data_IF_035362543711
#
_entry.id   IF_035362543711
#
_cell.length_a   1.000
_cell.length_b   1.000
_cell.length_c   1.000
_cell.angle_alpha   90.00
_cell.angle_beta   90.00
_cell.angle_gamma   90.00
#
_symmetry.space_group_name_H-M   'P 1'
#
loop_
_entity.id
_entity.type
_entity.pdbx_description
1 polymer ?
#
# COMPACT_ATOMS: atom_id res chain seq x y z
N UNK A 1 -7.82 4.72 0.10
CA UNK A 1 -8.69 4.14 -0.57
C UNK A 1 -8.83 4.16 -1.41
N UNK A 2 -9.13 2.78 -2.67
CA UNK A 2 -8.70 2.82 -3.78
C UNK A 2 -10.12 2.83 -4.61
N UNK A 3 -10.29 3.55 -5.38
CA UNK A 3 -11.48 4.15 -6.45
C UNK A 3 -11.12 4.22 -7.85
N UNK A 4 -11.92 3.80 -8.86
CA UNK A 4 -10.90 3.41 -10.66
C UNK A 4 -12.49 4.44 -11.52
N UNK A 5 -11.75 5.74 -12.54
CA UNK A 5 -12.71 5.84 -13.75
C UNK A 5 -12.14 5.20 -14.74
N UNK A 6 -13.10 4.45 -15.41
CA UNK A 6 -12.81 3.29 -16.97
C UNK A 6 -13.60 4.66 -17.84
N UNK A 7 -12.52 5.56 -18.71
CA UNK A 7 -12.61 6.26 -20.00
C UNK A 7 -13.43 5.07 -20.96
N UNK A 8 -14.33 6.12 -21.83
CA UNK A 8 -14.91 5.33 -23.02
C UNK A 8 -13.98 4.72 -24.05
N UNK A 9 -14.25 4.36 -24.49
CA UNK A 9 -13.36 3.42 -25.74
C UNK A 9 -12.64 4.35 -27.00
N UNK A 10 -13.79 5.47 -27.10
CA UNK A 10 -12.57 6.54 -27.91
C UNK A 10 -12.40 7.67 -27.05
N UNK A 11 -11.69 7.33 -26.49
CA UNK A 11 -10.77 8.10 -25.35
C UNK A 11 -9.76 8.44 -26.27
N UNK A 12 -9.12 9.68 -26.39
CA UNK A 12 -8.01 9.92 -27.24
C UNK A 12 -6.43 9.32 -27.07
N UNK A 13 -6.85 9.07 -25.48
CA UNK A 13 -5.41 8.91 -24.91
C UNK A 13 -5.05 6.93 -24.95
N UNK A 14 -3.69 6.79 -25.22
CA UNK A 14 -3.91 5.29 -24.17
C UNK A 14 -2.97 5.57 -22.76
N UNK A 15 -3.25 5.10 -21.78
CA UNK A 15 -3.48 5.61 -20.63
C UNK A 15 -2.45 4.22 -20.39
N UNK A 16 -1.94 3.59 -21.27
CA UNK A 16 -0.61 2.41 -20.58
C UNK A 16 0.27 3.07 -20.94
N UNK A 17 0.80 4.34 -21.92
CA UNK A 17 1.77 4.99 -22.24
C UNK A 17 2.83 6.38 -21.28
N UNK A 18 1.48 6.17 -20.05
CA UNK A 18 1.63 7.26 -19.17
C UNK A 18 2.54 6.88 -17.94
N UNK A 19 3.26 7.61 -17.29
CA UNK A 19 3.86 7.63 -15.96
C UNK A 19 3.02 6.97 -14.91
N UNK A 20 3.34 5.93 -14.03
CA UNK A 20 2.13 5.20 -13.10
C UNK A 20 1.44 5.87 -12.10
N UNK A 21 2.28 7.55 -12.02
CA UNK A 21 1.57 8.43 -11.19
C UNK A 21 2.09 9.56 -11.81
N UNK A 22 0.60 10.32 -12.14
CA UNK A 22 0.75 11.09 -12.90
C UNK A 22 0.21 12.89 -12.53
N UNK A 23 -0.35 12.98 -11.67
CA UNK A 23 -1.35 13.98 -10.80
C UNK A 23 -1.53 13.57 -9.53
N UNK A 24 -1.44 15.06 -8.77
CA UNK A 24 -1.81 15.18 -6.91
C UNK A 24 -2.32 15.94 -6.80
N UNK A 25 -3.24 16.01 -5.86
CA UNK A 25 -4.09 17.06 -5.61
C UNK A 25 -4.38 16.87 -3.79
N UNK A 26 -4.23 17.49 -3.22
CA UNK A 26 -4.77 17.81 -1.72
C UNK A 26 -6.18 18.90 -1.47
N UNK A 27 -6.99 17.89 -1.34
CA UNK A 27 -8.69 18.65 -0.93
C UNK A 27 -8.38 19.20 0.38
N UNK A 28 -7.71 18.57 1.15
CA UNK A 28 -7.71 19.30 2.50
C UNK A 28 -6.48 18.63 3.11
N UNK A 29 -5.99 19.15 4.30
CA UNK A 29 -4.51 19.09 4.99
C UNK A 29 -4.43 17.62 5.32
N UNK A 30 -5.15 17.27 5.35
CA UNK A 30 -4.80 15.01 6.01
C UNK A 30 -5.37 14.45 4.39
N UNK A 31 -5.54 14.87 3.39
CA UNK A 31 -6.08 13.88 2.40
C UNK A 31 -5.61 14.07 1.18
N UNK A 32 -4.99 13.22 0.64
CA UNK A 32 -3.96 13.63 -0.72
C UNK A 32 -4.76 12.36 -1.42
N UNK A 33 -4.88 12.76 -3.02
CA UNK A 33 -5.26 12.24 -3.79
C UNK A 33 -4.60 12.34 -4.71
N UNK A 34 -4.33 11.17 -5.56
CA UNK A 34 -3.50 10.84 -6.99
C UNK A 34 -4.06 9.76 -7.84
N UNK A 35 -3.85 10.52 -9.32
CA UNK A 35 -4.01 9.37 -10.45
C UNK A 35 -3.16 8.23 -10.91
N UNK A 36 -3.02 7.32 -10.97
CA UNK A 36 -2.62 5.92 -11.21
C UNK A 36 -3.08 5.48 -12.57
N UNK A 37 -2.01 5.14 -13.28
CA UNK A 37 -2.10 4.27 -14.33
C UNK A 37 -1.37 3.31 -14.38
N UNK A 38 -1.81 2.25 -14.83
CA UNK A 38 -1.45 0.80 -15.08
C UNK A 38 -0.57 0.49 -16.49
N UNK A 39 0.25 -0.27 -16.50
CA UNK A 39 1.19 -0.70 -17.83
C UNK A 39 0.52 -2.05 -18.60
N UNK A 40 0.32 -2.42 -19.90
CA UNK A 40 -0.28 -3.67 -20.22
C UNK A 40 -0.64 -4.57 -19.77
N UNK A 41 -0.05 -5.17 -18.64
CA UNK A 41 -0.38 -6.18 -18.03
C UNK A 41 -1.31 -5.49 -16.96
N UNK A 42 -2.39 -4.46 -17.19
CA UNK A 42 -3.17 -4.28 -15.88
C UNK A 42 -4.62 -5.09 -15.94
N UNK A 43 -5.23 -5.37 -17.41
CA UNK A 43 -6.46 -5.78 -17.59
C UNK A 43 -6.73 -6.58 -16.44
N UNK A 44 -6.45 -7.84 -15.76
CA UNK A 44 -6.59 -8.88 -14.77
C UNK A 44 -7.45 -7.83 -13.11
N UNK A 45 -6.58 -6.17 -13.38
CA UNK A 45 -7.14 -5.63 -12.03
C UNK A 45 -8.68 -5.32 -12.26
N UNK A 46 -9.15 -4.99 -13.50
CA UNK A 46 -10.86 -4.84 -13.68
C UNK A 46 -11.15 -5.92 -12.72
N UNK A 47 -11.23 -7.08 -12.27
CA UNK A 47 -12.10 -7.93 -11.25
C UNK A 47 -12.11 -7.45 -10.01
N UNK A 48 -11.16 -6.18 -9.62
CA UNK A 48 -11.03 -5.92 -8.33
C UNK A 48 -12.20 -4.73 -7.87
N UNK A 49 -12.88 -4.03 -9.39
CA UNK A 49 -13.85 -2.75 -9.38
C UNK A 49 -15.10 -3.39 -9.51
N UNK A 50 -16.09 -2.62 -9.14
CA UNK A 50 -17.32 -2.76 -10.11
C UNK A 50 -17.79 -1.33 -9.69
N UNK A 51 -19.33 -0.73 -10.02
CA UNK A 51 -20.05 0.42 -10.17
C UNK A 51 -19.77 1.21 -9.06
N UNK A 52 -19.88 2.90 -8.72
CA UNK A 52 -19.27 3.46 -7.54
C UNK A 52 -20.55 3.71 -6.61
N UNK A 53 -20.48 2.82 -5.52
CA UNK A 53 -21.15 2.96 -4.29
C UNK A 53 -20.86 4.21 -3.25
N UNK A 54 -21.29 4.75 -2.65
CA UNK A 54 -21.56 5.75 -1.65
C UNK A 54 -21.64 5.35 -0.43
N UNK A 55 -21.38 6.12 0.44
CA UNK A 55 -21.35 5.73 2.13
C UNK A 55 -21.88 4.37 2.38
N UNK A 56 -21.91 3.51 3.40
CA UNK A 56 -23.24 2.83 4.05
C UNK A 56 -22.34 1.79 5.23
N UNK A 57 -23.24 0.65 5.38
CA UNK A 57 -22.75 -0.58 6.02
C UNK A 57 -22.56 -2.21 5.22
N UNK A 58 -21.89 -2.88 5.77
CA UNK A 58 -21.66 -4.58 5.40
C UNK A 58 -23.19 -4.59 4.64
N UNK A 59 -24.18 -4.36 4.92
CA UNK A 59 -25.96 -4.33 4.43
C UNK A 59 -26.35 -3.38 3.46
N UNK A 60 -26.24 -2.40 3.94
CA UNK A 60 -26.65 -0.96 2.88
C UNK A 60 -26.03 -0.75 1.73
N UNK A 61 -24.52 -1.36 1.54
CA UNK A 61 -23.41 -0.92 0.36
C UNK A 61 -23.74 -1.91 -0.17
N UNK A 62 -24.26 -3.47 -0.50
CA UNK A 62 -24.24 -4.02 -1.26
C UNK A 62 -25.88 -4.20 -2.25
N UNK A 63 -26.66 -3.52 -1.21
CA UNK A 63 -28.20 -3.04 -1.70
C UNK A 63 -28.18 -1.56 -2.23
N UNK A 64 -27.15 -1.12 -2.06
CA UNK A 64 -26.85 0.42 -3.19
C UNK A 64 -26.25 -0.14 -4.01
N UNK A 65 -25.30 -1.15 -4.14
CA UNK A 65 -25.00 -1.72 -5.31
C UNK A 65 -25.86 -2.51 -6.13
N UNK A 66 -27.13 -2.99 -5.90
CA UNK A 66 -27.69 -3.67 -6.16
C UNK A 66 -28.64 -2.82 -7.29
N UNK A 67 -28.84 -1.81 -6.32
CA UNK A 67 -29.56 -0.58 -7.11
C UNK A 67 -28.87 0.21 -7.91
N UNK A 68 -27.51 0.72 -8.00
CA UNK A 68 -26.66 0.87 -9.21
C UNK A 68 -27.13 -0.01 -10.24
N UNK A 69 -26.94 -1.18 -10.36
CA UNK A 69 -26.87 -2.54 -11.20
C UNK A 69 -28.30 -2.13 -11.85
N UNK A 70 -29.40 -2.39 -11.12
CA UNK A 70 -30.68 -2.44 -11.66
C UNK A 70 -30.89 -0.71 -12.25
N UNK A 71 -30.17 0.09 -12.27
CA UNK A 71 -30.43 1.53 -12.81
C UNK A 71 -29.11 1.67 -14.09
N UNK A 72 -28.11 1.01 -13.76
CA UNK A 72 -27.21 1.01 -14.84
C UNK A 72 -26.64 -0.59 -15.67
N UNK A 73 -27.48 -1.18 -15.97
CA UNK A 73 -27.49 -2.70 -16.13
C UNK A 73 -26.22 -2.48 -17.28
N UNK A 74 -26.06 -1.46 -18.51
CA UNK A 74 -25.45 -1.30 -19.26
C UNK A 74 -23.70 -1.09 -19.08
N UNK A 75 -23.74 -0.10 -17.90
CA UNK A 75 -22.92 0.51 -17.29
C UNK A 75 -22.18 -0.14 -16.49
N UNK A 76 -23.29 -1.59 -15.97
CA UNK A 76 -22.42 -2.87 -15.25
C UNK A 76 -21.84 -4.00 -16.38
N UNK A 77 -22.23 -3.61 -17.07
CA UNK A 77 -22.05 -4.89 -17.99
C UNK A 77 -20.20 -4.80 -18.40
N UNK A 78 -20.25 -3.30 -18.72
CA UNK A 78 -19.28 -2.93 -19.31
C UNK A 78 -17.77 -2.73 -18.45
N UNK A 79 -18.55 -2.94 -16.70
CA UNK A 79 -17.27 -3.33 -16.17
C UNK A 79 -16.82 -4.63 -15.68
N UNK A 80 -17.20 -5.34 -16.45
CA UNK A 80 -17.27 -6.90 -16.15
C UNK A 80 -16.05 -7.38 -17.13
N UNK A 81 -15.89 -5.96 -18.41
CA UNK A 81 -15.04 -6.58 -19.74
C UNK A 81 -13.62 -5.93 -19.71
N UNK A 82 -12.94 -7.25 -19.33
CA UNK A 82 -11.11 -7.04 -18.62
C UNK A 82 -10.89 -6.07 -20.12
N UNK A 83 -10.66 -6.28 -21.02
CA UNK A 83 -9.81 -6.72 -22.30
C UNK A 83 -9.97 -5.06 -22.23
N UNK A 84 -8.51 -4.52 -22.41
CA UNK A 84 -8.20 -2.86 -22.98
C UNK A 84 -8.24 -2.03 -21.11
N UNK A 85 -8.61 -2.48 -20.23
CA UNK A 85 -8.94 -2.10 -19.04
C UNK A 85 -7.72 -1.17 -18.87
N UNK A 86 -6.58 -1.33 -18.96
CA UNK A 86 -5.57 -1.06 -18.55
C UNK A 86 -5.43 0.36 -19.00
N UNK A 87 -5.85 -0.08 -20.35
CA UNK A 87 -5.28 1.34 -21.72
C UNK A 87 -6.48 2.17 -20.89
N UNK A 88 -7.68 2.20 -20.41
CA UNK A 88 -8.64 3.30 -20.27
C UNK A 88 -8.86 3.53 -19.07
N UNK A 89 -8.35 2.84 -18.21
CA UNK A 89 -8.52 3.18 -16.23
C UNK A 89 -7.39 4.05 -15.26
N UNK A 90 -8.14 4.81 -15.15
CA UNK A 90 -7.55 5.75 -14.22
C UNK A 90 -8.16 5.52 -12.90
N UNK A 91 -7.04 4.84 -12.08
CA UNK A 91 -6.86 4.77 -10.30
C UNK A 91 -6.84 6.24 -9.95
N UNK A 92 -8.03 6.54 -8.65
CA UNK A 92 -7.79 7.64 -8.19
C UNK A 92 -7.39 6.65 -6.45
N UNK A 93 -6.68 6.74 -6.16
CA UNK A 93 -5.38 6.57 -5.08
C UNK A 93 -5.53 7.37 -4.17
N UNK A 94 -6.63 6.78 -3.28
CA UNK A 94 -6.37 7.95 -2.17
C UNK A 94 -5.65 7.98 -0.50
N UNK A 95 -5.16 8.81 -0.37
CA UNK A 95 -4.23 8.37 0.95
C UNK A 95 -4.96 9.43 2.12
N UNK A 96 -4.45 9.11 3.40
CA UNK A 96 -4.92 10.48 4.61
C UNK A 96 -4.15 9.86 5.74
N UNK A 97 -3.07 11.38 6.09
CA UNK A 97 -2.54 11.10 7.20
C UNK A 97 -3.31 11.04 8.60
N UNK A 98 -4.20 9.87 8.45
CA UNK A 98 -4.59 9.61 10.03
C UNK A 98 -4.04 9.10 10.99
N UNK A 99 -4.00 9.15 12.61
CA UNK A 99 -3.39 9.09 13.74
C UNK A 99 -4.35 7.33 13.86
N UNK A 100 -4.29 6.32 12.52
CA UNK A 100 -4.84 5.15 13.57
C UNK A 100 -4.28 4.03 12.74
N UNK A 101 -4.19 2.88 13.49
CA UNK A 101 -3.85 1.67 13.02
C UNK A 101 -4.71 0.60 13.09
N UNK A 102 -3.88 -0.58 12.51
CA UNK A 102 -4.15 -2.05 12.88
C UNK A 102 -2.95 -2.80 13.26
N UNK A 103 -3.76 -3.48 14.61
CA UNK A 103 -2.79 -4.36 15.06
C UNK A 103 -2.77 -5.67 14.56
N UNK A 104 -2.42 -6.75 13.91
CA UNK A 104 -2.19 -8.17 14.07
C UNK A 104 -1.80 -8.93 15.22
N UNK A 105 -2.88 -9.92 15.22
CA UNK A 105 -3.10 -10.86 16.56
C UNK A 105 -2.84 -12.32 16.48
N UNK A 106 -2.10 -12.79 16.83
CA UNK A 106 -2.11 -14.16 16.94
C UNK A 106 -3.18 -14.73 17.83
N UNK A 107 -4.27 -15.65 16.96
CA UNK A 107 -5.64 -16.60 17.60
C UNK A 107 -5.02 -17.69 17.09
N UNK A 108 -4.90 -18.73 18.10
CA UNK A 108 -4.56 -20.38 18.56
C UNK A 108 -6.01 -20.84 18.29
N UNK A 109 -6.22 -21.74 17.49
CA UNK A 109 -7.11 -22.36 16.39
C UNK A 109 -7.30 -23.96 16.99
N UNK A 110 -8.62 -24.21 17.48
CA UNK A 110 -9.08 -25.67 18.38
C UNK A 110 -8.04 -26.75 17.82
N UNK A 111 -7.23 -26.56 16.41
CA UNK A 111 -6.54 -27.57 15.58
C UNK A 111 -4.91 -27.40 15.95
N UNK A 112 -4.86 -26.61 16.67
CA UNK A 112 -3.49 -26.01 17.05
C UNK A 112 -2.50 -24.99 16.22
N UNK A 113 -2.89 -24.69 14.98
CA UNK A 113 -2.79 -23.86 14.07
C UNK A 113 -2.96 -22.41 14.63
N UNK A 114 -1.94 -21.41 14.45
CA UNK A 114 -1.83 -20.21 14.78
C UNK A 114 -2.42 -19.44 13.79
N UNK A 115 -3.50 -18.52 13.53
CA UNK A 115 -4.35 -17.44 12.74
C UNK A 115 -3.67 -15.81 13.01
N UNK A 116 -3.38 -15.31 12.69
CA UNK A 116 -3.46 -13.51 12.84
C UNK A 116 -4.69 -13.04 12.50
N UNK A 117 -5.02 -12.30 12.95
CA UNK A 117 -6.25 -11.72 12.59
C UNK A 117 -5.59 -10.30 13.09
N UNK A 118 -6.92 -9.71 12.06
CA UNK A 118 -6.64 -7.94 12.10
C UNK A 118 -7.28 -7.69 13.34
N UNK A 119 -7.21 -6.78 14.00
CA UNK A 119 -7.81 -5.58 14.73
C UNK A 119 -7.78 -4.23 14.82
N UNK A 120 -8.82 -3.68 14.64
CA UNK A 120 -8.54 -1.99 14.65
C UNK A 120 -8.68 -1.57 15.79
N UNK A 121 -8.27 -0.32 16.24
CA UNK A 121 -8.04 0.41 17.37
C UNK A 121 -9.88 1.04 17.44
N UNK A 122 -10.50 1.15 18.53
CA UNK A 122 -12.16 0.88 18.47
C UNK A 122 -12.40 2.75 18.93
N UNK A 123 -10.97 3.32 19.17
CA UNK A 123 -11.48 5.18 19.63
C UNK A 123 -10.97 5.97 18.14
N UNK A 124 -10.05 4.98 17.48
CA UNK A 124 -9.42 5.13 16.29
C UNK A 124 -9.07 4.42 14.80
N UNK A 125 -10.84 3.58 14.45
CA UNK A 125 -10.60 2.94 13.12
C UNK A 125 -10.43 3.49 12.03
N UNK A 126 -9.96 2.67 11.30
CA UNK A 126 -9.83 3.13 9.80
C UNK A 126 -11.18 3.64 9.31
N UNK A 127 -11.09 4.70 8.47
CA UNK A 127 -12.41 5.00 7.99
C UNK A 127 -12.76 4.11 6.67
N UNK A 128 -13.84 3.23 6.51
CA UNK A 128 -14.69 2.85 5.71
C UNK A 128 -15.46 3.42 4.22
N UNK A 129 -15.37 5.20 4.33
CA UNK A 129 -15.71 5.53 3.34
C UNK A 129 -14.98 6.99 3.23
N UNK A 130 -14.57 7.75 2.44
CA UNK A 130 -13.98 8.90 2.42
C UNK A 130 -14.64 9.65 0.88
N UNK A 131 -15.50 10.98 1.88
CA UNK A 131 -16.47 11.63 0.97
C UNK A 131 -15.94 12.32 -0.43
N UNK A 132 -14.77 12.79 0.06
CA UNK A 132 -14.29 13.33 -1.29
C UNK A 132 -13.55 12.54 -2.11
N UNK A 133 -13.08 10.93 -2.03
CA UNK A 133 -12.51 10.20 -2.76
C UNK A 133 -14.01 10.23 -3.68
N UNK A 134 -14.91 10.06 -3.23
CA UNK A 134 -16.25 9.57 -3.99
C UNK A 134 -16.38 10.75 -4.87
N UNK A 135 -16.23 11.92 -4.79
CA UNK A 135 -16.46 13.13 -5.70
C UNK A 135 -15.55 13.83 -6.53
N UNK A 136 -14.20 13.16 -6.06
CA UNK A 136 -13.09 13.26 -7.34
C UNK A 136 -13.40 12.40 -8.06
N UNK A 137 -13.57 10.88 -8.15
CA UNK A 137 -13.73 9.56 -8.78
C UNK A 137 -15.30 10.21 -9.86
N UNK A 138 -15.99 11.05 -9.33
CA UNK A 138 -17.60 10.98 -9.75
C UNK A 138 -17.33 12.19 -10.99
N UNK A 139 -16.47 13.33 -10.03
CA UNK A 139 -16.03 14.52 -11.10
C UNK A 139 -15.29 14.17 -12.58
N UNK A 140 -13.93 13.46 -12.34
CA UNK A 140 -13.41 12.65 -13.11
C UNK A 140 -14.35 12.05 -14.46
N UNK A 141 -14.84 11.29 -13.76
CA UNK A 141 -15.96 10.60 -14.68
C UNK A 141 -16.81 11.11 -15.61
N UNK A 142 -17.74 12.31 -14.36
CA UNK A 142 -17.90 13.31 -15.25
C UNK A 142 -17.11 13.97 -16.47
N UNK A 143 -16.02 15.03 -16.33
CA UNK A 143 -14.95 15.37 -17.59
C UNK A 143 -14.57 14.22 -18.56
N UNK A 144 -14.50 12.59 -18.30
CA UNK A 144 -13.94 12.30 -19.27
C UNK A 144 -15.29 11.52 -19.95
N UNK A 145 -16.25 11.92 -19.61
CA UNK A 145 -17.21 10.58 -20.33
C UNK A 145 -17.63 8.92 -19.48
N UNK A 146 -16.28 8.64 -18.52
CA UNK A 146 -16.38 7.81 -18.04
C UNK A 146 -16.95 7.28 -17.04
N UNK A 147 -17.01 5.93 -16.45
CA UNK A 147 -17.31 5.28 -15.27
C UNK A 147 -16.72 5.09 -14.46
N UNK A 148 -17.23 6.03 -13.16
CA UNK A 148 -16.89 5.78 -11.90
C UNK A 148 -16.61 4.47 -10.93
N UNK A 149 -15.96 4.12 -10.20
CA UNK A 149 -16.05 2.71 -10.05
C UNK A 149 -15.39 2.53 -8.69
N UNK A 150 -16.14 1.59 -7.87
CA UNK A 150 -15.45 1.34 -6.47
C UNK A 150 -14.55 -0.05 -6.29
N UNK A 151 -13.63 -0.31 -5.41
CA UNK A 151 -13.35 -1.72 -4.88
C UNK A 151 -14.25 -2.23 -4.39
N UNK A 152 -14.19 -3.55 -4.87
CA UNK A 152 -15.29 -4.79 -4.66
C UNK A 152 -15.65 -4.94 -3.65
N UNK A 153 -14.65 -5.12 -2.55
CA UNK A 153 -14.30 -5.19 -1.46
C UNK A 153 -14.96 -4.27 -0.70
N UNK A 154 -14.82 -2.77 -1.01
CA UNK A 154 -15.60 -2.10 -0.29
C UNK A 154 -17.19 -2.14 -0.52
N UNK A 155 -17.39 -2.22 -1.74
CA UNK A 155 -18.53 -2.49 -2.14
C UNK A 155 -19.89 -3.09 -1.82
N UNK A 156 -19.17 -5.11 -1.23
CA UNK A 156 -19.72 -5.87 -1.17
C UNK A 156 -19.43 -5.99 0.75
N UNK A 157 -18.18 -5.55 1.11
CA UNK A 157 -18.51 -6.25 2.57
C UNK A 157 -17.94 -5.24 3.09
N UNK A 158 -17.60 -3.95 2.82
CA UNK A 158 -17.57 -2.42 3.35
C UNK A 158 -15.49 -2.88 4.67
N UNK A 159 -15.31 -3.42 3.53
CA UNK A 159 -13.28 -3.39 3.90
C UNK A 159 -12.71 -2.30 2.82
N UNK A 160 -12.43 -1.29 3.14
CA UNK A 160 -11.44 -0.83 2.59
C UNK A 160 -10.52 -1.01 1.68
N UNK A 161 -9.50 -0.70 1.10
CA UNK A 161 -8.41 -1.50 0.51
C UNK A 161 -7.62 -0.46 0.30
N UNK A 162 -6.38 -1.23 0.59
CA UNK A 162 -4.83 -0.41 0.86
C UNK A 162 -3.80 -1.17 0.11
N UNK A 163 -3.03 -0.56 -0.58
CA UNK A 163 -1.50 -0.65 -0.68
C UNK A 163 -0.17 -0.17 -0.23
N UNK A 164 -0.77 0.37 1.20
CA UNK A 164 0.45 1.30 1.76
C UNK A 164 -0.15 0.54 3.42
N UNK A 165 0.72 -0.51 3.48
CA UNK A 165 0.78 -0.62 5.09
C UNK A 165 2.07 -0.89 4.73
N UNK A 166 1.97 0.05 6.37
CA UNK A 166 3.48 0.60 7.05
C UNK A 166 3.98 -0.30 8.35
N UNK A 167 4.58 -0.53 8.97
CA UNK A 167 4.92 -0.84 10.45
C UNK A 167 4.76 -2.12 10.64
N UNK A 168 5.42 -2.71 11.51
CA UNK A 168 5.29 -4.18 12.33
C UNK A 168 6.46 -4.39 12.79
N UNK A 169 7.63 -4.23 12.46
CA UNK A 169 8.78 -4.19 12.74
C UNK A 169 9.44 -2.81 12.72
N UNK A 170 9.07 -1.73 13.40
CA UNK A 170 9.05 -0.33 13.48
C UNK A 170 10.79 -0.42 14.01
N UNK A 171 11.59 1.08 13.31
CA UNK A 171 12.74 1.25 14.16
C UNK A 171 12.47 2.09 15.22
N UNK A 172 13.26 1.84 16.34
CA UNK A 172 13.12 1.77 17.80
C UNK A 172 14.19 2.40 18.43
N UNK A 173 14.82 3.12 19.18
CA UNK A 173 15.98 3.35 20.03
C UNK A 173 16.61 2.10 20.92
N UNK A 174 15.45 1.32 20.95
CA UNK A 174 15.74 0.20 21.83
C UNK A 174 14.56 -1.49 21.44
N UNK A 175 14.92 -2.17 21.98
CA UNK A 175 13.85 -3.14 22.03
C UNK A 175 12.54 -2.75 22.50
N UNK A 176 12.41 -2.11 23.57
CA UNK A 176 11.44 -1.64 24.18
C UNK A 176 9.92 -1.13 23.26
N UNK A 177 10.64 -0.21 22.54
CA UNK A 177 10.17 1.34 21.71
C UNK A 177 10.27 0.72 20.37
N UNK A 178 10.87 -0.78 19.97
CA UNK A 178 10.76 -0.93 18.50
C UNK A 178 11.34 -2.50 18.05
N UNK A 179 11.90 -2.65 16.84
CA UNK A 179 11.75 -3.80 16.76
C UNK A 179 13.34 -4.17 15.54
N UNK A 180 13.70 -3.18 15.49
CA UNK A 180 14.83 -2.92 14.76
C UNK A 180 15.69 -1.17 15.36
N UNK A 181 16.87 -1.37 14.79
CA UNK A 181 17.76 0.19 15.13
C UNK A 181 17.47 0.63 14.06
N UNK A 182 18.39 1.90 13.91
CA UNK A 182 18.57 2.96 12.98
C UNK A 182 19.16 2.61 11.72
N UNK A 183 19.72 1.42 11.79
CA UNK A 183 20.70 0.65 10.47
C UNK A 183 19.66 -0.58 10.31
N UNK A 184 18.06 -0.78 10.88
CA UNK A 184 17.12 -1.64 10.45
C UNK A 184 18.24 -3.22 10.84
N UNK A 185 18.99 -3.43 11.76
CA UNK A 185 19.36 -4.76 12.40
C UNK A 185 18.03 -4.78 13.46
N UNK A 186 17.44 -5.93 13.09
CA UNK A 186 16.68 -6.70 14.29
C UNK A 186 17.46 -7.00 16.13
N UNK A 187 16.93 -5.88 17.06
CA UNK A 187 17.32 -6.23 18.34
C UNK A 187 17.53 -7.77 19.08
N UNK A 188 18.92 -7.65 19.72
CA UNK A 188 18.76 -9.52 19.81
C UNK A 188 19.39 -10.35 18.65
N UNK A 189 19.49 -10.30 17.55
CA UNK A 189 19.58 -11.14 16.22
C UNK A 189 21.07 -10.23 15.03
N UNK A 190 21.93 -11.64 15.31
CA UNK A 190 23.07 -10.87 14.85
C UNK A 190 22.61 -11.06 13.25
N UNK A 191 22.91 -10.81 12.40
CA UNK A 191 22.63 -10.45 10.66
C UNK A 191 21.83 -10.90 10.31
N UNK A 192 20.56 -10.33 10.57
CA UNK A 192 18.97 -10.61 10.70
C UNK A 192 18.31 -8.64 10.41
N UNK A 193 18.33 -8.27 9.29
CA UNK A 193 17.87 -6.90 9.17
C UNK A 193 15.72 -7.22 8.51
N UNK A 194 15.24 -5.91 8.76
CA UNK A 194 14.01 -5.70 8.05
C UNK A 194 14.04 -4.50 7.20
N UNK A 195 14.29 -4.38 6.07
CA UNK A 195 14.47 -3.73 5.05
C UNK A 195 13.44 -3.53 4.01
N UNK A 196 12.04 -3.50 4.64
CA UNK A 196 10.95 -3.19 3.76
C UNK A 196 9.98 -1.78 4.46
N UNK A 197 9.10 -2.23 4.16
CA UNK A 197 7.61 -1.39 4.70
C UNK A 197 7.62 -1.34 6.37
N UNK A 198 7.84 -2.48 6.72
CA UNK A 198 7.60 -3.32 8.67
C UNK A 198 8.66 -1.86 9.19
N UNK A 199 9.23 -1.52 8.53
CA UNK A 199 10.72 -0.78 9.27
C UNK A 199 9.62 0.81 9.41
N UNK A 200 9.09 1.00 8.89
CA UNK A 200 8.66 2.52 8.89
C UNK A 200 7.33 2.73 10.17
N UNK A 201 7.70 3.52 11.26
CA UNK A 201 6.83 3.61 12.08
C UNK A 201 5.88 4.19 11.79
N UNK A 202 5.42 5.07 10.77
CA UNK A 202 4.29 6.30 11.30
C UNK A 202 3.84 6.44 9.42
N UNK A 203 2.34 6.74 9.49
CA UNK A 203 1.98 6.97 7.68
C UNK A 203 2.48 8.39 7.14
N UNK A 204 3.27 8.26 5.62
CA UNK A 204 3.55 9.05 5.29
C UNK A 204 3.16 10.20 5.08
N UNK A 205 1.83 9.47 4.58
CA UNK A 205 1.05 10.60 3.89
C UNK A 205 0.95 10.39 2.04
N UNK A 206 2.06 10.09 1.97
CA UNK A 206 1.93 9.63 0.24
C UNK A 206 2.36 8.28 0.28
N UNK A 207 2.39 8.12 -1.13
CA UNK A 207 3.22 6.66 -1.65
C UNK A 207 4.60 5.94 -0.80
N UNK A 208 4.85 5.43 -0.58
CA UNK A 208 5.76 5.18 0.70
C UNK A 208 7.00 4.51 -0.07
N UNK A 209 6.93 4.21 -1.43
CA UNK A 209 8.05 3.54 -2.17
C UNK A 209 9.24 3.76 -1.93
N UNK A 210 9.50 5.87 -2.29
CA UNK A 210 10.74 6.33 -2.17
C UNK A 210 11.11 5.96 -0.72
N UNK A 211 10.52 6.32 0.51
CA UNK A 211 10.76 6.20 1.61
C UNK A 211 11.24 4.87 1.96
N UNK A 212 11.02 3.43 1.61
CA UNK A 212 11.22 2.28 2.06
C UNK A 212 12.71 1.89 1.10
N UNK A 213 12.65 2.51 -0.18
CA UNK A 213 13.95 2.72 -0.66
C UNK A 213 15.57 3.30 -0.28
N UNK A 214 15.09 4.26 0.33
CA UNK A 214 15.77 5.28 1.14
C UNK A 214 16.54 4.45 2.29
N UNK A 215 15.27 3.68 2.81
CA UNK A 215 15.68 3.32 3.96
C UNK A 215 16.57 1.94 3.72
N UNK A 216 16.38 1.54 2.80
CA UNK A 216 16.65 -0.22 2.66
C UNK A 216 18.30 -0.21 2.02
N UNK A 217 18.45 1.24 1.23
CA UNK A 217 19.84 1.78 0.85
C UNK A 217 20.50 2.18 1.98
N UNK A 218 20.17 2.67 2.90
CA UNK A 218 20.71 3.03 4.27
C UNK A 218 21.33 1.96 5.17
N UNK A 219 20.35 1.31 5.07
CA UNK A 219 21.13 -0.12 5.82
C UNK A 219 22.14 -1.00 5.03
N UNK A 220 21.70 -1.32 3.37
CA UNK A 220 22.79 -1.46 3.06
C UNK A 220 24.34 -1.04 3.03
N UNK A 221 23.91 0.21 3.18
CA UNK A 221 25.24 0.68 3.01
C UNK A 221 26.15 0.81 4.47
N UNK A 222 25.43 0.70 5.39
CA UNK A 222 26.32 0.20 6.88
C UNK A 222 26.49 -1.77 6.31
N UNK A 223 26.83 -2.36 5.23
CA UNK A 223 26.92 -3.76 5.19
C UNK A 223 28.09 -3.75 4.78
N UNK A 224 29.35 -4.23 5.57
CA UNK A 224 30.59 -4.16 4.62
C UNK A 224 31.05 -4.89 2.93
N UNK A 225 31.44 -4.12 2.76
CA UNK A 225 31.74 -5.13 1.24
C UNK A 225 32.81 -6.95 1.24
N UNK A 226 32.11 -7.20 0.53
CA UNK A 226 33.06 -8.91 0.85
C UNK A 226 34.38 -8.84 1.08
N UNK A 227 34.97 -7.84 -0.02
CA UNK A 227 36.68 -7.54 0.16
C UNK A 227 37.52 -7.19 1.06
N UNK A 228 36.31 -5.81 1.61
CA UNK A 228 36.56 -5.35 3.38
C UNK A 228 37.23 -6.29 4.21
N UNK A 229 36.11 -7.50 4.47
CA UNK A 229 36.36 -8.87 5.60
C UNK A 229 37.37 -9.42 5.34
N UNK A 230 37.81 -9.86 4.06
CA UNK A 230 38.78 -10.44 3.95
C UNK A 230 40.14 -10.07 4.58
N UNK A 231 40.42 -8.34 4.38
CA UNK A 231 41.35 -7.86 4.30
C UNK A 231 41.30 -7.51 5.95
N UNK A 232 40.36 -7.23 6.46
CA UNK A 232 40.16 -7.60 8.21
C UNK A 232 40.72 -8.57 9.18
N UNK A 233 40.28 -9.99 9.08
CA UNK A 233 40.81 -10.91 9.04
C UNK A 233 42.46 -11.41 8.78
N UNK A 234 43.10 -11.16 7.87
CA UNK A 234 44.51 -11.47 7.62
C UNK A 234 45.20 -10.34 8.35
N UNK A 235 44.82 -9.35 8.74
CA UNK A 235 46.13 -8.17 9.35
C UNK A 235 45.64 -8.43 10.95
N UNK A 236 45.02 -9.58 11.73
CA UNK A 236 45.14 -10.02 13.33
C UNK A 236 46.40 -11.38 13.53
N UNK A 237 46.69 -11.35 12.50
CA UNK A 237 47.46 -12.71 12.48
C UNK A 237 49.14 -12.34 12.60
N UNK A 238 49.37 -11.47 12.33
CA UNK A 238 50.87 -11.04 12.11
C UNK A 238 51.23 -10.02 13.72
N UNK A 239 50.69 -10.42 14.74
CA UNK A 239 51.42 -9.63 16.12
C UNK A 239 51.67 -10.76 17.59
N UNK A 240 52.48 -12.23 16.66
CA UNK A 240 52.70 -12.63 17.99
C UNK A 240 53.71 -13.34 17.85
N UNK A 241 54.76 -12.70 17.50
CA UNK A 241 56.27 -13.49 17.50
C UNK A 241 57.36 -12.88 17.66
N UNK A 242 57.87 -13.06 18.96
CA UNK A 242 59.25 -12.09 19.43
C UNK A 242 59.77 -11.34 20.19
N UNK A 243 59.86 -12.24 21.45
CA UNK A 243 60.54 -12.02 22.66
C UNK A 243 60.78 -12.51 23.16
N UNK A 244 61.97 -13.66 23.20
CA UNK A 244 62.71 -14.66 23.89
C UNK A 244 63.94 -14.43 23.90
N UNK A 245 64.68 -14.14 24.98
CA UNK A 245 66.03 -14.28 25.32
C UNK A 245 66.63 -12.76 25.07
N UNK A 246 67.52 -12.68 26.52
CA UNK A 246 68.26 -12.79 27.37
C UNK A 246 68.51 -11.60 28.70
#
# INVERSE_FOLDING_TARGET
MILAVTVPEDYPDDLTRRVAISSSIYPDPHTHIETVTYGHAGDSMSTLYTLLVGDGTRVTRPLKLLGQIVRHPVKFAKTLWPQGWSRRTIIVLVMQTLDNAIALRPKLKRSGAVRLQTEQDPERPNPTFIPVANEAAEWLAKRTGGIAQSSLTEALINVPTTAHILGGAVIGHDSEDGVVDSCQRVFGYENLLVCDRAAIPANVGVNPSLTITALAEHAMSKIPAKDAQVNGASGSTAGRAGSRAS
#
